data_IF_405265765774
#
_entry.id   IF_405265765774
#
_cell.length_a   1.000
_cell.length_b   1.000
_cell.length_c   1.000
_cell.angle_alpha   90.00
_cell.angle_beta   90.00
_cell.angle_gamma   90.00
#
_symmetry.space_group_name_H-M   'P 1'
#
loop_
_entity.id
_entity.type
_entity.pdbx_description
1 polymer ?
#
# COMPACT_ATOMS: atom_id res chain seq x y z
N UNK A 1 19.93 -0.49 -39.24
CA UNK A 1 18.22 -0.44 -39.03
C UNK A 1 18.25 -0.80 -37.55
N UNK A 2 18.13 0.34 -36.37
CA UNK A 2 17.96 0.06 -35.30
C UNK A 2 17.04 -0.35 -34.54
N UNK A 3 17.46 -2.08 -33.96
CA UNK A 3 15.81 -2.19 -33.22
C UNK A 3 15.99 -1.28 -32.06
N UNK A 4 14.80 -0.26 -31.96
CA UNK A 4 14.27 0.40 -30.48
C UNK A 4 13.85 -0.86 -30.03
N UNK A 5 14.03 -1.08 -29.01
CA UNK A 5 13.73 -1.60 -27.82
C UNK A 5 12.42 -1.45 -26.91
N UNK A 6 11.65 -1.63 -27.26
CA UNK A 6 10.38 -0.89 -26.28
C UNK A 6 10.26 -1.86 -24.81
N UNK A 7 11.11 -1.38 -24.46
CA UNK A 7 10.85 -1.60 -22.54
C UNK A 7 9.40 -1.43 -22.35
N UNK A 8 8.68 -2.79 -22.46
CA UNK A 8 7.21 -3.24 -21.70
C UNK A 8 7.50 -2.84 -20.10
N UNK A 9 7.64 -1.61 -19.46
CA UNK A 9 7.35 -2.20 -18.00
C UNK A 9 5.91 -2.73 -17.70
N UNK A 10 6.04 -4.18 -17.87
CA UNK A 10 5.35 -5.07 -17.14
C UNK A 10 5.54 -5.23 -15.62
N UNK A 11 4.31 -4.86 -14.65
CA UNK A 11 4.31 -5.77 -13.10
C UNK A 11 4.63 -6.58 -13.40
N UNK A 12 5.88 -6.80 -13.18
CA UNK A 12 6.11 -8.37 -12.52
C UNK A 12 5.46 -8.89 -11.06
N UNK A 13 4.53 -9.39 -10.97
CA UNK A 13 3.70 -10.46 -10.62
C UNK A 13 4.74 -11.68 -10.25
N UNK A 14 5.68 -11.68 -9.69
CA UNK A 14 6.21 -12.83 -8.85
C UNK A 14 5.08 -13.71 -8.95
N UNK A 15 4.70 -14.90 -9.07
CA UNK A 15 4.00 -15.91 -8.39
C UNK A 15 3.56 -16.51 -7.14
N UNK A 16 4.91 -16.30 -6.65
CA UNK A 16 5.33 -17.34 -5.52
C UNK A 16 4.79 -16.34 -4.11
N UNK A 17 4.32 -14.81 -4.25
CA UNK A 17 3.88 -14.60 -3.22
C UNK A 17 2.40 -14.78 -3.15
N UNK A 18 1.57 -15.11 -1.98
CA UNK A 18 0.12 -14.89 -1.89
C UNK A 18 -0.18 -13.34 -1.96
N UNK A 19 -1.24 -13.14 -2.21
CA UNK A 19 -1.84 -11.58 -2.48
C UNK A 19 -2.33 -11.41 -1.34
N UNK A 20 -2.08 -9.87 -1.28
CA UNK A 20 -2.42 -9.21 0.21
C UNK A 20 -3.71 -9.25 0.45
N UNK A 21 -4.17 -9.49 1.33
CA UNK A 21 -5.41 -9.42 1.91
C UNK A 21 -5.88 -8.40 1.37
N UNK A 22 -7.87 -8.60 1.12
CA UNK A 22 -8.67 -7.63 0.18
C UNK A 22 -8.72 -6.45 1.01
N UNK A 23 -8.72 -6.51 2.29
CA UNK A 23 -8.26 -4.92 3.12
C UNK A 23 -6.81 -4.06 3.01
N UNK A 24 -6.11 -4.55 2.52
CA UNK A 24 -4.64 -3.98 1.55
C UNK A 24 -4.59 -3.41 0.88
N UNK A 25 -4.87 -2.37 0.46
CA UNK A 25 -4.68 -1.53 -0.86
C UNK A 25 -3.50 -1.38 -1.50
N UNK A 26 -2.56 -0.88 -0.72
CA UNK A 26 -0.64 -0.53 -1.02
C UNK A 26 -0.11 -1.05 0.32
N UNK A 27 0.85 -1.86 0.00
CA UNK A 27 1.53 -2.05 1.09
C UNK A 27 3.10 -0.94 0.46
N UNK A 28 3.92 -1.09 1.43
CA UNK A 28 5.34 -0.59 1.23
C UNK A 28 6.37 -1.14 2.56
N UNK A 29 7.78 -0.27 2.15
CA UNK A 29 8.52 -0.95 3.41
C UNK A 29 7.99 0.25 4.70
N UNK A 30 7.28 0.79 4.58
CA UNK A 30 7.29 2.11 5.88
C UNK A 30 5.94 2.01 6.26
N UNK A 31 4.91 1.40 5.12
CA UNK A 31 3.61 1.74 5.58
C UNK A 31 2.32 0.97 4.58
N UNK A 32 1.64 0.84 5.35
CA UNK A 32 0.13 -0.21 4.92
C UNK A 32 -1.00 1.23 4.73
N UNK A 33 -1.26 1.23 3.38
CA UNK A 33 -2.85 1.76 3.52
C UNK A 33 -4.01 0.90 3.25
N UNK A 34 -4.89 0.77 3.87
CA UNK A 34 -5.88 -0.22 3.54
C UNK A 34 -7.17 0.77 3.13
N UNK A 35 -8.18 0.09 2.79
CA UNK A 35 -9.51 -0.05 1.89
C UNK A 35 -10.41 0.58 2.69
N UNK A 36 -10.65 2.12 2.44
CA UNK A 36 -11.74 2.54 3.41
C UNK A 36 -13.40 1.81 3.88
N UNK A 37 -13.41 1.03 2.64
CA UNK A 37 -14.71 0.27 3.00
C UNK A 37 -14.78 -0.94 3.90
N UNK A 38 -13.37 -0.89 4.47
CA UNK A 38 -12.73 -2.58 5.47
C UNK A 38 -13.34 -2.23 6.78
N UNK A 39 -13.55 -3.20 7.52
CA UNK A 39 -13.74 -3.21 8.54
C UNK A 39 -13.01 -2.66 9.51
N UNK A 40 -12.93 -1.69 10.57
CA UNK A 40 -12.28 -0.95 10.82
C UNK A 40 -11.61 -1.32 12.06
N UNK A 41 -12.02 -2.66 12.94
CA UNK A 41 -11.46 -3.09 13.71
C UNK A 41 -10.15 -4.38 13.18
N UNK A 42 -10.84 -5.06 12.04
CA UNK A 42 -9.90 -5.43 11.40
C UNK A 42 -8.73 -5.15 10.97
N UNK A 43 -8.96 -4.04 10.32
CA UNK A 43 -7.74 -3.00 9.99
C UNK A 43 -6.84 -2.50 11.35
N UNK A 44 -7.28 -2.42 12.51
CA UNK A 44 -6.79 -2.23 13.42
C UNK A 44 -5.85 -3.24 13.88
N UNK A 45 -6.12 -4.06 13.87
CA UNK A 45 -5.76 -5.50 14.43
C UNK A 45 -4.64 -6.11 14.05
N UNK A 46 -4.98 -5.90 12.44
CA UNK A 46 -3.93 -6.20 11.34
C UNK A 46 -2.25 -5.13 11.60
N UNK A 47 -2.65 -3.68 11.76
CA UNK A 47 -1.91 -2.96 11.53
C UNK A 47 -1.04 -3.22 13.24
N UNK A 48 -1.44 -3.33 14.08
CA UNK A 48 -1.06 -3.70 15.80
C UNK A 48 -0.56 -5.09 15.54
N UNK A 49 -0.93 -6.16 15.10
CA UNK A 49 0.15 -7.47 14.86
C UNK A 49 1.53 -7.37 13.99
N UNK A 50 1.26 -6.25 12.92
CA UNK A 50 2.33 -6.06 12.38
C UNK A 50 3.14 -5.18 12.92
N UNK A 51 3.14 -4.48 14.09
CA UNK A 51 3.61 -3.51 15.22
C UNK A 51 3.80 -2.25 14.63
N UNK A 52 2.90 -1.94 13.48
CA UNK A 52 2.76 -0.80 13.58
C UNK A 52 1.93 0.50 14.11
N UNK A 53 2.07 1.67 13.70
CA UNK A 53 0.81 2.57 14.20
C UNK A 53 -0.17 3.05 13.29
N UNK A 54 -1.50 2.93 13.86
CA UNK A 54 -2.31 2.86 12.87
C UNK A 54 -2.93 4.48 13.29
N UNK A 55 -2.64 5.18 11.78
CA UNK A 55 -3.29 6.73 11.61
C UNK A 55 -4.82 6.41 10.97
N UNK A 56 -5.48 7.20 11.49
CA UNK A 56 -7.04 7.13 10.77
C UNK A 56 -6.93 8.70 9.85
N UNK A 57 -6.14 9.23 9.55
CA UNK A 57 -6.09 10.10 8.49
C UNK A 57 -4.76 10.28 8.14
N UNK A 58 -4.12 9.26 7.52
CA UNK A 58 -2.60 9.13 6.90
C UNK A 58 -2.41 9.45 5.71
N UNK A 59 -1.43 9.28 5.05
CA UNK A 59 -1.18 10.36 3.57
C UNK A 59 -1.65 8.94 2.70
N UNK A 60 -2.16 9.34 2.00
CA UNK A 60 -2.77 7.98 0.90
C UNK A 60 -1.41 7.72 -0.13
N UNK A 61 -0.35 8.71 -0.41
CA UNK A 61 0.94 8.96 -1.28
C UNK A 61 2.15 9.08 -0.55
N UNK A 62 3.30 8.36 -1.26
CA UNK A 62 4.35 8.14 -0.30
C UNK A 62 5.68 9.00 -0.75
N UNK A 63 6.52 9.59 -0.47
CA UNK A 63 7.15 10.74 -0.74
C UNK A 63 6.84 12.02 -1.58
N UNK A 64 7.13 12.17 -2.15
CA UNK A 64 7.37 13.52 -2.77
C UNK A 64 5.93 13.92 -4.54
N UNK A 65 4.95 12.46 -4.22
CA UNK A 65 4.21 11.81 -4.78
C UNK A 65 3.52 12.89 -5.24
N UNK A 66 2.76 13.42 -6.24
CA UNK A 66 1.29 14.44 -5.90
C UNK A 66 0.06 13.43 -6.05
N UNK A 67 -0.02 14.00 -5.03
CA UNK A 67 -1.28 13.42 -3.49
C UNK A 67 -2.37 13.81 -3.81
N UNK A 68 -4.09 13.90 -3.62
CA UNK A 68 -4.89 13.85 -3.32
C UNK A 68 -5.02 14.22 -1.61
N UNK A 69 -4.99 15.49 -1.36
CA UNK A 69 -4.93 15.63 0.22
C UNK A 69 -6.53 15.09 0.86
N UNK A 70 -6.62 13.46 1.21
CA UNK A 70 -7.73 13.33 1.91
C UNK A 70 -7.28 12.19 2.59
N UNK A 71 -7.89 11.87 3.94
CA UNK A 71 -7.29 11.10 5.12
C UNK A 71 -7.89 9.59 3.92
N UNK A 72 -6.65 8.67 4.90
CA UNK A 72 -6.60 7.16 4.47
C UNK A 72 -6.74 6.49 5.51
N UNK A 73 -6.73 5.41 5.88
CA UNK A 73 -6.28 4.90 7.04
C UNK A 73 -5.30 4.27 6.24
N UNK A 74 -4.46 4.35 7.96
CA UNK A 74 -2.87 3.93 7.31
C UNK A 74 -2.05 3.21 8.33
N UNK A 75 -1.21 1.97 7.97
CA UNK A 75 -0.49 1.64 9.30
C UNK A 75 0.80 1.83 9.20
N UNK A 76 1.86 2.55 10.13
CA UNK A 76 3.33 2.89 9.66
C UNK A 76 3.88 2.39 10.71
N UNK A 77 5.25 2.42 9.88
CA UNK A 77 6.32 1.47 10.70
C UNK A 77 7.56 2.32 10.84
N UNK A 78 7.99 2.18 12.27
CA UNK A 78 9.80 2.76 12.09
C UNK A 78 10.89 2.57 11.12
#
# INVERSE_FOLDING_TARGET
MSLTAVLVITKKNNPDTPPPPPYVKKESKQRIIYNPESDLATIKEDCRERGGIFNSCGSYCEGDEICIQICAYTCEFK
#
